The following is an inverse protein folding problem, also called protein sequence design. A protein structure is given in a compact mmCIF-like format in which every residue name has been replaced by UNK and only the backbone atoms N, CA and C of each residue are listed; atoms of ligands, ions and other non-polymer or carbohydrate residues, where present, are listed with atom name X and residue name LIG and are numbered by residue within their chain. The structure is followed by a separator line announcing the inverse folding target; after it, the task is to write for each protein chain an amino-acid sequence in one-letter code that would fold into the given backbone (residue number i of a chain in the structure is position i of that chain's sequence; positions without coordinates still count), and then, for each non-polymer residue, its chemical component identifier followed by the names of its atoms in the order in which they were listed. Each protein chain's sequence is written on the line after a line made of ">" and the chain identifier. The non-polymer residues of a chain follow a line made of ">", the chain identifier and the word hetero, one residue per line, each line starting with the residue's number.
data_IF_156299652415
#
_entry.id   IF_156299652415
#
_cell.length_a   1.000
_cell.length_b   1.000
_cell.length_c   1.000
_cell.angle_alpha   90.00
_cell.angle_beta   90.00
_cell.angle_gamma   90.00
#
_symmetry.space_group_name_H-M   'P 1'
#
loop_
_entity.id
_entity.type
_entity.pdbx_description
1 polymer ?
#
# COMPACT_ATOMS: atom_id res chain seq x y z
N UNK A 1 26.19 66.96 -58.71
CA UNK A 1 25.09 65.47 -58.30
C UNK A 1 25.63 64.33 -57.65
N UNK A 2 26.60 64.37 -56.98
CA UNK A 2 27.28 63.17 -56.59
C UNK A 2 27.59 62.84 -55.14
N UNK A 3 27.45 64.15 -54.29
CA UNK A 3 26.96 64.52 -53.10
C UNK A 3 26.14 64.22 -51.87
N UNK A 4 24.52 64.02 -52.91
CA UNK A 4 23.61 63.88 -51.80
C UNK A 4 23.44 62.62 -52.36
N UNK A 5 23.79 61.37 -52.99
CA UNK A 5 23.61 60.16 -52.96
C UNK A 5 24.61 59.14 -51.94
N UNK A 6 25.53 59.93 -51.87
CA UNK A 6 26.10 58.96 -51.03
C UNK A 6 25.55 59.59 -49.13
N UNK A 7 24.95 60.65 -48.76
CA UNK A 7 23.89 60.17 -47.49
C UNK A 7 22.80 59.99 -47.59
N UNK A 8 22.41 59.35 -48.59
CA UNK A 8 21.22 58.73 -48.17
C UNK A 8 21.50 56.87 -48.41
N UNK A 9 22.40 56.60 -48.46
CA UNK A 9 22.83 55.03 -48.66
C UNK A 9 23.80 54.96 -47.30
N UNK A 10 24.39 56.07 -46.64
CA UNK A 10 24.44 55.77 -45.40
C UNK A 10 23.97 55.90 -44.14
N UNK A 11 22.42 56.20 -44.45
CA UNK A 11 21.45 56.34 -43.49
C UNK A 11 20.76 55.26 -43.53
N UNK A 12 20.29 54.65 -44.63
CA UNK A 12 19.70 53.10 -44.98
C UNK A 12 20.43 52.03 -44.24
N UNK A 13 21.69 51.89 -44.32
CA UNK A 13 22.95 50.87 -43.71
C UNK A 13 22.51 51.11 -42.16
N UNK A 14 22.61 51.92 -41.57
CA UNK A 14 22.44 52.91 -39.96
C UNK A 14 21.17 52.12 -39.76
N UNK A 15 20.50 51.95 -40.55
CA UNK A 15 18.82 51.43 -40.01
C UNK A 15 18.41 50.38 -40.26
N UNK A 16 19.23 49.93 -41.13
CA UNK A 16 19.23 48.08 -41.14
C UNK A 16 19.93 47.24 -40.14
N UNK A 17 21.43 48.29 -39.44
CA UNK A 17 21.79 47.09 -38.43
C UNK A 17 20.96 47.39 -37.21
N UNK A 18 20.19 48.44 -36.75
CA UNK A 18 19.87 48.58 -35.98
C UNK A 18 18.16 48.24 -35.69
N UNK A 19 17.65 47.19 -36.51
CA UNK A 19 16.76 46.55 -36.93
C UNK A 19 16.98 45.18 -36.57
N UNK A 20 18.06 44.89 -36.86
CA UNK A 20 18.60 43.39 -36.65
C UNK A 20 18.66 42.79 -35.61
N UNK A 21 20.07 44.10 -34.99
CA UNK A 21 19.99 44.11 -32.90
C UNK A 21 18.86 43.73 -32.72
N UNK A 22 17.51 44.64 -32.78
CA UNK A 22 16.46 44.42 -32.27
C UNK A 22 15.90 43.36 -32.25
N UNK A 23 15.44 42.51 -33.71
CA UNK A 23 14.96 41.14 -33.76
C UNK A 23 15.58 40.19 -32.90
N UNK A 24 17.07 40.15 -32.68
CA UNK A 24 17.92 39.31 -31.98
C UNK A 24 17.65 39.43 -30.48
N UNK A 25 17.68 40.92 -29.78
CA UNK A 25 16.91 40.96 -28.22
C UNK A 25 15.61 40.62 -28.17
N UNK A 26 14.89 40.57 -28.90
CA UNK A 26 13.35 40.05 -28.60
C UNK A 26 13.18 38.56 -28.27
N UNK A 27 14.02 37.78 -29.15
CA UNK A 27 13.77 36.46 -29.72
C UNK A 27 14.75 35.82 -28.28
N UNK A 28 15.63 36.26 -27.49
CA UNK A 28 16.05 35.91 -26.85
C UNK A 28 15.25 36.23 -25.28
N UNK A 29 14.54 37.35 -25.49
CA UNK A 29 13.85 37.59 -24.37
C UNK A 29 12.55 36.89 -24.33
N UNK A 30 11.69 36.41 -25.26
CA UNK A 30 10.79 35.86 -25.18
C UNK A 30 11.46 33.97 -25.02
N UNK A 31 12.37 33.31 -25.42
CA UNK A 31 13.27 31.93 -25.37
C UNK A 31 13.73 32.30 -23.72
N UNK A 32 13.56 33.34 -23.19
CA UNK A 32 13.39 33.38 -21.97
C UNK A 32 12.90 33.58 -20.91
N UNK A 33 11.81 34.30 -21.16
CA UNK A 33 10.55 33.90 -20.92
C UNK A 33 9.54 32.55 -20.89
N UNK A 34 9.82 31.36 -21.98
CA UNK A 34 9.46 30.30 -22.08
C UNK A 34 10.03 29.84 -21.13
N UNK A 35 10.94 29.23 -21.07
CA UNK A 35 12.02 28.53 -19.88
C UNK A 35 11.75 28.84 -18.85
N UNK A 36 11.42 30.07 -18.44
CA UNK A 36 10.77 30.44 -16.92
C UNK A 36 9.58 30.56 -16.57
N UNK A 37 8.75 30.03 -17.57
CA UNK A 37 7.00 29.80 -17.59
C UNK A 37 7.62 28.57 -17.21
N UNK A 38 8.05 27.63 -18.08
CA UNK A 38 8.28 25.91 -17.69
C UNK A 38 8.83 25.89 -16.62
N UNK A 39 10.01 26.27 -15.96
CA UNK A 39 11.12 26.12 -14.97
C UNK A 39 9.51 26.68 -13.81
N UNK A 40 8.89 27.74 -13.79
CA UNK A 40 7.54 27.62 -12.75
C UNK A 40 6.61 26.75 -12.60
N UNK A 41 6.02 26.39 -13.93
CA UNK A 41 5.32 25.41 -13.85
C UNK A 41 6.35 23.80 -13.32
N UNK A 42 7.11 23.18 -13.82
CA UNK A 42 7.99 22.11 -13.33
C UNK A 42 8.01 22.12 -11.64
N UNK A 43 7.73 23.85 -11.13
CA UNK A 43 8.20 24.02 -9.59
C UNK A 43 6.73 23.56 -8.96
N UNK A 44 5.33 24.30 -9.38
CA UNK A 44 4.54 24.19 -9.30
C UNK A 44 4.08 22.90 -9.21
N UNK A 45 4.37 21.95 -10.15
CA UNK A 45 3.92 20.21 -10.21
C UNK A 45 4.30 19.77 -9.62
N UNK A 46 5.82 19.68 -8.93
CA UNK A 46 6.71 19.17 -7.75
C UNK A 46 6.08 19.71 -6.61
N UNK A 47 5.35 20.99 -6.79
CA UNK A 47 5.23 21.29 -5.18
C UNK A 47 3.68 20.52 -4.86
N UNK A 48 2.68 20.00 -5.45
CA UNK A 48 1.51 19.59 -5.41
C UNK A 48 2.24 18.30 -5.80
N UNK A 49 2.70 17.60 -6.03
CA UNK A 49 3.42 16.44 -5.80
C UNK A 49 4.20 16.20 -5.05
N UNK A 50 4.47 16.52 -3.82
CA UNK A 50 4.84 16.90 -2.56
C UNK A 50 3.78 16.91 -1.21
N UNK A 51 2.88 17.63 -1.61
CA UNK A 51 1.96 17.72 -1.24
C UNK A 51 0.79 16.27 -0.92
N UNK A 52 0.69 16.00 -2.61
CA UNK A 52 0.13 14.47 -2.29
C UNK A 52 0.88 13.74 -1.92
N UNK A 53 2.04 13.30 -1.58
CA UNK A 53 2.91 12.59 -0.71
C UNK A 53 2.99 12.58 0.26
N UNK A 54 3.07 13.55 0.75
CA UNK A 54 2.97 14.16 2.67
C UNK A 54 1.39 13.61 2.77
N UNK A 55 0.45 14.16 1.99
CA UNK A 55 -0.99 13.43 2.59
C UNK A 55 -1.16 12.30 2.71
N UNK A 56 -0.49 11.32 1.47
CA UNK A 56 -0.60 9.65 1.83
C UNK A 56 -0.05 9.19 2.74
N UNK A 57 1.30 9.70 3.10
CA UNK A 57 2.27 9.59 4.16
C UNK A 57 1.45 9.33 5.28
N UNK A 58 0.59 11.25 5.80
CA UNK A 58 -0.06 11.31 7.44
C UNK A 58 -1.37 10.33 7.35
N UNK A 59 -1.49 9.99 5.91
CA UNK A 59 -3.48 8.97 6.07
C UNK A 59 -2.81 7.72 6.50
N UNK A 60 -1.35 7.45 5.93
CA UNK A 60 -1.15 6.00 6.14
C UNK A 60 -0.10 5.77 7.71
N UNK A 61 0.36 6.82 8.53
CA UNK A 61 0.37 7.25 9.71
C UNK A 61 -0.71 7.25 10.47
N UNK A 62 -1.66 7.69 10.23
CA UNK A 62 -3.38 7.25 11.25
C UNK A 62 -3.51 6.48 10.90
N UNK A 63 -3.68 5.46 9.87
CA UNK A 63 -3.77 4.15 9.50
C UNK A 63 -3.14 3.15 10.28
N UNK A 64 -1.50 3.48 11.35
CA UNK A 64 -1.31 2.79 11.93
C UNK A 64 -1.60 2.79 13.37
N UNK A 65 -2.80 2.31 14.04
CA UNK A 65 -2.87 2.15 15.06
C UNK A 65 -2.46 1.33 15.83
N UNK A 66 -0.96 1.59 16.18
CA UNK A 66 0.15 0.51 16.32
C UNK A 66 -0.09 0.15 18.06
N UNK A 67 -0.82 1.25 18.76
CA UNK A 67 -0.95 0.93 20.10
C UNK A 67 -2.21 1.38 20.65
N UNK A 68 -3.28 0.82 20.21
CA UNK A 68 -4.33 0.71 21.36
C UNK A 68 -5.54 -0.46 21.82
N UNK A 69 -4.63 -1.45 21.07
CA UNK A 69 -4.81 -2.94 21.66
C UNK A 69 -4.23 -3.65 22.14
N UNK A 70 -3.59 -3.29 23.46
CA UNK A 70 -2.62 -4.32 24.48
C UNK A 70 -4.48 -4.15 25.71
N UNK A 71 -5.69 -4.52 24.41
CA UNK A 71 -7.07 -4.53 25.48
C UNK A 71 -7.25 -5.85 25.77
N UNK A 72 -6.21 -6.34 27.16
CA UNK A 72 -6.13 -7.33 27.74
C UNK A 72 -7.10 -8.94 26.89
N UNK A 73 -5.87 -9.74 26.98
CA UNK A 73 -6.02 -11.20 26.72
C UNK A 73 -6.19 -11.74 27.70
N UNK A 74 -7.60 -12.27 27.33
CA UNK A 74 -8.47 -13.14 28.60
C UNK A 74 -7.99 -14.59 28.34
N UNK A 75 -7.45 -14.97 27.42
CA UNK A 75 -7.13 -16.30 27.00
C UNK A 75 -5.64 -16.30 26.11
N UNK A 76 -4.94 -16.84 26.54
CA UNK A 76 -3.47 -17.30 24.83
C UNK A 76 -3.30 -18.24 25.60
N UNK A 77 -3.68 -19.40 24.40
CA UNK A 77 -2.98 -20.88 24.73
C UNK A 77 -2.11 -21.20 23.33
N UNK A 78 -1.38 -21.70 22.81
CA UNK A 78 -0.70 -22.12 21.91
C UNK A 78 -0.72 -23.76 22.13
N UNK A 79 -1.43 -24.62 20.60
CA UNK A 79 -1.90 -25.79 19.95
C UNK A 79 -1.36 -26.03 19.10
N UNK A 80 -0.73 -27.48 19.17
CA UNK A 80 -0.39 -28.21 17.95
C UNK A 80 -1.03 -28.48 17.14
N UNK A 81 -1.93 -28.48 15.97
CA UNK A 81 -2.88 -28.43 15.35
C UNK A 81 -2.84 -29.36 14.30
N UNK A 82 -2.97 -31.13 14.33
CA UNK A 82 -2.97 -31.55 13.45
C UNK A 82 -3.88 -31.36 11.74
N UNK A 83 -3.13 -31.37 10.87
CA UNK A 83 -4.03 -31.58 9.90
C UNK A 83 -4.16 -33.11 8.90
N UNK A 84 -3.49 -33.74 9.35
CA UNK A 84 -3.24 -34.84 8.63
C UNK A 84 -5.15 -35.36 8.19
N UNK A 85 -5.81 -34.62 9.00
CA UNK A 85 -6.89 -35.10 8.12
C UNK A 85 -7.37 -34.33 6.66
N UNK A 86 -6.87 -33.37 6.28
CA UNK A 86 -6.59 -33.01 5.53
C UNK A 86 -5.99 -33.81 3.81
N UNK A 87 -5.25 -34.49 4.00
CA UNK A 87 -4.76 -35.61 3.07
C UNK A 87 -5.68 -36.68 3.03
N UNK A 88 -6.71 -36.73 3.47
CA UNK A 88 -8.02 -37.50 3.03
C UNK A 88 -8.63 -37.01 1.72
N UNK A 89 -8.59 -35.62 1.86
CA UNK A 89 -9.36 -35.05 0.60
C UNK A 89 -8.71 -35.17 -0.99
N UNK A 90 -9.20 -34.75 -1.69
CA UNK A 90 -8.51 -34.76 -3.01
C UNK A 90 -7.42 -34.20 -2.97
N UNK A 91 -6.27 -34.48 -4.07
CA UNK A 91 -4.92 -33.46 -3.99
C UNK A 91 -5.49 -31.79 -3.77
N UNK A 92 -6.43 -31.08 -4.83
CA UNK A 92 -6.36 -29.92 -5.36
C UNK A 92 -7.45 -29.64 -3.95
N UNK A 93 -7.89 -30.31 -3.39
CA UNK A 93 -8.58 -29.20 -2.36
C UNK A 93 -8.02 -29.11 -0.78
N UNK A 94 -6.72 -29.89 -0.76
CA UNK A 94 -6.23 -30.19 0.82
C UNK A 94 -6.01 -28.65 1.61
N UNK A 95 -5.18 -27.96 0.99
CA UNK A 95 -4.84 -26.73 1.69
C UNK A 95 -6.29 -25.79 1.89
N UNK A 96 -7.51 -26.06 1.09
CA UNK A 96 -8.58 -25.43 1.47
C UNK A 96 -9.31 -26.52 2.77
N UNK A 97 -9.06 -27.65 2.77
CA UNK A 97 -9.45 -28.06 3.98
C UNK A 97 -8.82 -28.15 5.06
N UNK A 98 -7.42 -27.60 5.27
CA UNK A 98 -6.74 -27.63 5.75
C UNK A 98 -7.02 -26.41 7.09
N UNK A 99 -7.22 -25.21 6.22
CA UNK A 99 -7.86 -24.16 6.83
C UNK A 99 -8.74 -24.35 7.31
N UNK A 100 -10.44 -25.43 6.62
CA UNK A 100 -11.84 -25.44 7.49
C UNK A 100 -11.16 -26.25 8.95
N UNK A 101 -10.29 -27.20 8.91
CA UNK A 101 -10.02 -27.97 10.29
C UNK A 101 -9.13 -27.49 10.97
N UNK A 102 -8.38 -26.33 10.99
CA UNK A 102 -8.06 -25.23 11.52
C UNK A 102 -9.20 -24.62 12.35
N UNK A 103 -10.05 -24.10 11.60
CA UNK A 103 -11.48 -23.32 11.97
C UNK A 103 -11.99 -23.91 13.16
N UNK A 104 -12.39 -25.64 12.60
CA UNK A 104 -13.18 -26.34 13.39
C UNK A 104 -12.29 -26.56 14.62
N UNK A 105 -10.99 -26.97 14.88
CA UNK A 105 -10.53 -26.91 15.86
C UNK A 105 -10.63 -26.05 17.25
N UNK A 106 -10.11 -24.95 16.52
CA UNK A 106 -10.11 -23.62 17.67
C UNK A 106 -11.51 -23.41 18.32
N UNK A 107 -12.86 -23.68 17.28
CA UNK A 107 -14.35 -23.56 17.66
C UNK A 107 -14.41 -24.31 18.53
N UNK A 108 -13.81 -25.98 18.76
CA UNK A 108 -14.16 -26.89 19.90
C UNK A 108 -12.98 -26.96 21.21
N UNK A 109 -12.27 -26.38 20.84
CA UNK A 109 -11.07 -25.87 21.69
C UNK A 109 -11.11 -24.68 23.34
N UNK A 110 -11.44 -23.58 21.89
CA UNK A 110 -11.85 -22.17 22.70
C UNK A 110 -13.24 -22.54 23.23
N UNK A 111 -14.30 -23.41 23.01
CA UNK A 111 -15.23 -23.06 23.94
C UNK A 111 -16.20 -21.98 23.34
N UNK A 112 -16.09 -21.98 22.41
CA UNK A 112 -16.66 -20.75 21.29
C UNK A 112 -18.04 -21.00 21.41
N UNK A 113 -18.26 -22.83 20.90
CA UNK A 113 -19.60 -23.26 21.26
C UNK A 113 -20.37 -23.17 22.33
N UNK A 114 -19.48 -23.20 23.79
CA UNK A 114 -20.52 -23.37 24.77
C UNK A 114 -21.22 -22.65 25.62
N UNK A 115 -20.63 -20.91 25.78
CA UNK A 115 -21.66 -20.04 26.00
C UNK A 115 -22.66 -19.23 25.03
N UNK A 116 -22.85 -20.09 23.87
CA UNK A 116 -23.58 -19.17 22.60
C UNK A 116 -25.24 -20.16 22.72
N UNK A 117 -24.84 -20.99 23.54
CA UNK A 117 -26.61 -21.66 23.63
C UNK A 117 -27.81 -21.08 24.64
N UNK A 118 -27.49 -19.99 25.20
CA UNK A 118 -28.06 -19.41 25.93
C UNK A 118 -28.58 -17.94 25.75
N UNK A 119 -27.79 -17.23 25.25
CA UNK A 119 -28.35 -16.02 24.79
C UNK A 119 -28.05 -15.49 23.13
N UNK A 120 -28.65 -14.63 22.44
CA UNK A 120 -28.80 -14.81 20.81
C UNK A 120 -27.49 -14.01 20.72
N UNK A 121 -27.08 -14.62 19.38
CA UNK A 121 -26.42 -13.66 18.27
C UNK A 121 -25.23 -12.93 18.33
N UNK A 122 -24.04 -13.39 18.87
CA UNK A 122 -22.58 -12.88 19.14
C UNK A 122 -22.09 -13.94 18.06
N UNK A 123 -22.44 -13.74 16.86
CA UNK A 123 -21.34 -14.29 15.68
C UNK A 123 -20.08 -14.01 15.79
N UNK A 124 -19.45 -14.94 17.05
CA UNK A 124 -18.03 -15.00 17.03
C UNK A 124 -17.26 -15.17 15.73
N UNK A 125 -16.30 -13.54 15.84
CA UNK A 125 -15.61 -13.55 14.57
C UNK A 125 -14.11 -14.41 14.95
N UNK A 126 -13.99 -15.72 14.23
CA UNK A 126 -13.07 -15.68 14.27
C UNK A 126 -11.91 -15.73 13.06
N UNK A 127 -10.87 -14.59 13.49
CA UNK A 127 -9.73 -14.26 12.40
C UNK A 127 -8.77 -14.70 12.35
N UNK A 128 -8.08 -15.36 11.26
CA UNK A 128 -6.94 -16.02 11.08
C UNK A 128 -5.73 -15.35 10.37
N UNK A 129 -4.78 -14.83 11.08
CA UNK A 129 -4.19 -14.43 10.67
C UNK A 129 -3.37 -14.33 9.01
N UNK A 130 -2.56 -13.72 8.51
CA UNK A 130 -2.02 -13.90 6.69
C UNK A 130 -1.10 -15.19 7.06
N UNK A 131 -0.17 -15.25 8.08
CA UNK A 131 0.85 -16.06 8.33
C UNK A 131 0.28 -17.24 8.78
N UNK A 132 -0.71 -17.61 9.26
CA UNK A 132 -1.02 -18.75 9.21
C UNK A 132 -1.58 -19.20 8.00
N UNK A 133 -1.48 -18.59 7.06
CA UNK A 133 -2.48 -18.93 5.76
C UNK A 133 -1.43 -19.47 4.82
N UNK A 134 0.02 -18.63 4.69
CA UNK A 134 0.94 -18.58 3.99
C UNK A 134 1.79 -19.83 4.17
N UNK A 135 1.45 -19.92 5.80
CA UNK A 135 2.23 -20.53 6.33
C UNK A 135 1.65 -22.58 5.43
N UNK A 136 0.51 -22.39 5.52
CA UNK A 136 -0.69 -23.67 5.13
C UNK A 136 -0.16 -23.67 3.39
N UNK A 137 -0.20 -22.92 2.56
CA UNK A 137 0.10 -22.45 1.16
C UNK A 137 1.38 -22.93 0.55
N UNK A 138 2.54 -22.42 1.65
CA UNK A 138 3.76 -22.62 1.36
C UNK A 138 4.39 -23.51 0.50
N UNK A 139 3.73 -24.14 0.31
CA UNK A 139 3.80 -25.92 -0.32
C UNK A 139 2.59 -26.25 -2.09
N UNK A 140 2.11 -24.84 -1.80
CA UNK A 140 1.11 -24.93 -3.05
C UNK A 140 -0.02 -25.54 -2.69
N UNK A 141 -1.33 -26.10 -3.03
CA UNK A 141 -2.56 -26.51 -2.73
C UNK A 141 -2.62 -28.17 -2.21
N UNK A 142 -1.45 -28.51 -2.50
CA UNK A 142 -1.42 -30.07 -2.72
C UNK A 142 -1.27 -30.57 -1.40
N UNK A 143 0.35 -29.92 -1.05
CA UNK A 143 1.12 -30.46 0.25
C UNK A 143 1.04 -29.42 1.18
N UNK A 144 -0.13 -29.27 1.79
CA UNK A 144 -0.16 -28.61 3.07
C UNK A 144 0.50 -29.15 4.32
N UNK A 145 1.20 -28.46 4.89
CA UNK A 145 2.09 -28.71 6.28
C UNK A 145 0.86 -30.44 7.09
N UNK A 146 1.54 -31.42 7.87
CA UNK A 146 1.16 -31.95 8.35
C UNK A 146 0.19 -31.53 9.59
N UNK A 147 1.28 -31.09 10.56
CA UNK A 147 1.11 -30.24 11.80
C UNK A 147 1.05 -28.29 11.77
N UNK A 148 0.53 -27.95 13.02
CA UNK A 148 0.91 -26.32 12.47
C UNK A 148 0.83 -26.01 13.76
N UNK A 149 2.12 -25.38 14.51
CA UNK A 149 1.65 -25.05 15.66
C UNK A 149 1.20 -23.51 15.92
N UNK A 150 0.22 -23.54 16.88
CA UNK A 150 -0.36 -22.16 16.66
C UNK A 150 -1.00 -21.44 17.94
N UNK A 151 -1.05 -20.00 17.65
CA UNK A 151 -1.05 -19.21 19.28
C UNK A 151 -2.34 -18.83 18.79
N UNK A 152 -3.22 -19.21 19.89
CA UNK A 152 -4.77 -18.33 19.91
C UNK A 152 -5.33 -17.72 20.86
N UNK A 153 -5.39 -16.65 20.18
CA UNK A 153 -5.75 -15.31 21.41
C UNK A 153 -6.88 -15.02 21.87
N UNK A 154 -8.08 -15.56 22.69
CA UNK A 154 -9.40 -14.51 23.10
C UNK A 154 -9.10 -13.22 23.60
N UNK A 155 -9.40 -12.20 22.70
CA UNK A 155 -9.95 -11.10 23.39
C UNK A 155 -11.32 -11.14 24.24
N UNK A 156 -11.86 -9.89 24.95
CA UNK A 156 -12.49 -9.12 25.32
C UNK A 156 -14.13 -9.50 24.63
N UNK A 157 -13.65 -9.05 23.92
CA UNK A 157 -14.86 -8.99 22.35
C UNK A 157 -15.30 -10.44 21.47
N UNK A 158 -15.00 -11.31 22.72
CA UNK A 158 -14.72 -12.83 22.08
C UNK A 158 -14.32 -12.94 20.94
N UNK A 159 -13.84 -12.13 20.50
CA UNK A 159 -12.93 -12.35 19.16
C UNK A 159 -11.97 -13.40 19.02
N UNK A 160 -11.94 -14.33 18.19
CA UNK A 160 -10.36 -14.81 18.87
C UNK A 160 -9.60 -15.08 17.20
N UNK A 161 -8.25 -14.08 17.42
CA UNK A 161 -7.36 -14.16 16.59
C UNK A 161 -6.22 -15.30 16.45
N UNK A 162 -5.72 -16.06 15.51
CA UNK A 162 -4.84 -16.87 15.42
C UNK A 162 -3.81 -16.60 15.06
N UNK A 163 -3.19 -17.03 15.62
CA UNK A 163 -0.68 -16.47 14.95
C UNK A 163 -0.39 -17.54 14.44
N UNK A 164 0.82 -17.31 14.02
CA UNK A 164 1.96 -18.72 14.03
C UNK A 164 2.57 -18.93 14.94
N UNK A 165 2.34 -19.94 15.56
CA UNK A 165 3.18 -20.08 17.08
C UNK A 165 4.59 -20.79 16.13
N UNK A 166 5.62 -20.03 15.79
CA UNK A 166 7.13 -20.79 15.38
C UNK A 166 7.58 -21.30 16.44
N UNK A 167 8.33 -22.38 15.98
CA UNK A 167 9.18 -23.61 16.97
C UNK A 167 9.67 -24.82 16.06
#
# INVERSE_FOLDING_TARGET
>A
MEETVEELKESEEVTEEAEADKEEETEEIEEVKEEKEETQIEEELAEEAVEEVEEIEEKEEVKKPKKKEIEEIVEEKIYTIPLGRAWISPRKKRAPKAIRLIKNFIQRHMKVKTEVEEMEEEAERLVISNEVNEKIWARGIEKPPRKIRVRAVKDKEGVITVYLAEG
#
